data_IF_269128667234
#
_entry.id   IF_269128667234
#
_cell.length_a   1.000
_cell.length_b   1.000
_cell.length_c   1.000
_cell.angle_alpha   90.00
_cell.angle_beta   90.00
_cell.angle_gamma   90.00
#
_symmetry.space_group_name_H-M   'P 1'
#
loop_
_entity.id
_entity.type
_entity.pdbx_description
1 polymer ?
#
# COMPACT_ATOMS: atom_id res chain seq x y z
N UNK A 1 20.14 -33.41 -50.73
CA UNK A 1 19.39 -31.76 -51.03
C UNK A 1 19.56 -31.33 -49.24
N UNK A 2 21.00 -30.60 -49.21
CA UNK A 2 20.95 -30.29 -47.42
C UNK A 2 20.39 -29.08 -47.35
N UNK A 3 19.29 -28.43 -46.70
CA UNK A 3 18.83 -27.27 -46.46
C UNK A 3 19.55 -26.48 -45.08
N UNK A 4 20.54 -25.61 -45.08
CA UNK A 4 21.24 -25.03 -44.50
C UNK A 4 20.66 -24.58 -43.29
N UNK A 5 20.96 -24.59 -42.12
CA UNK A 5 20.04 -23.39 -40.70
C UNK A 5 20.83 -21.82 -41.22
N UNK A 6 19.98 -20.82 -41.21
CA UNK A 6 20.85 -19.30 -41.07
C UNK A 6 20.14 -18.40 -39.63
N UNK A 7 20.45 -19.03 -38.86
CA UNK A 7 20.52 -18.30 -37.49
C UNK A 7 20.25 -16.53 -37.88
N UNK A 8 19.09 -15.82 -37.51
CA UNK A 8 19.26 -14.40 -37.28
C UNK A 8 19.66 -14.31 -35.39
N UNK A 9 20.92 -13.74 -35.27
CA UNK A 9 20.93 -13.34 -34.12
C UNK A 9 21.10 -11.41 -34.38
N UNK A 10 19.62 -11.21 -34.04
CA UNK A 10 19.31 -9.66 -33.84
C UNK A 10 19.09 -9.15 -32.57
N UNK A 11 20.42 -8.80 -31.63
CA UNK A 11 20.84 -7.69 -30.80
C UNK A 11 19.73 -6.77 -30.73
N UNK A 12 18.73 -6.88 -29.80
CA UNK A 12 18.02 -6.00 -29.58
C UNK A 12 18.44 -4.67 -28.33
N UNK A 13 18.37 -3.74 -28.44
CA UNK A 13 19.06 -2.96 -26.98
C UNK A 13 17.90 -3.00 -25.63
N UNK A 14 18.89 -3.31 -24.95
CA UNK A 14 18.54 -2.85 -23.57
C UNK A 14 18.69 -1.47 -23.38
N UNK A 15 16.64 -1.07 -23.60
CA UNK A 15 16.72 0.27 -22.99
C UNK A 15 16.55 0.13 -21.36
N UNK A 16 16.93 1.18 -20.69
CA UNK A 16 17.17 1.27 -19.34
C UNK A 16 15.44 1.07 -18.86
N UNK A 17 15.03 0.96 -18.19
CA UNK A 17 13.54 0.80 -17.73
C UNK A 17 13.51 2.56 -17.04
N UNK A 18 13.34 3.55 -18.27
CA UNK A 18 13.56 4.61 -17.34
C UNK A 18 11.84 4.88 -16.68
N UNK A 19 12.24 5.38 -15.33
CA UNK A 19 10.91 6.03 -14.41
C UNK A 19 10.02 6.21 -15.03
N UNK A 20 8.94 5.43 -14.44
CA UNK A 20 7.47 5.99 -15.04
C UNK A 20 6.80 6.54 -13.45
N UNK A 21 6.76 8.10 -13.61
CA UNK A 21 5.76 8.65 -12.13
C UNK A 21 4.40 8.19 -12.33
N UNK A 22 4.19 7.11 -11.80
CA UNK A 22 2.67 7.08 -11.85
C UNK A 22 1.91 8.26 -10.58
N UNK A 23 1.05 8.53 -11.35
CA UNK A 23 0.13 10.00 -11.13
C UNK A 23 -1.30 8.92 -10.14
N UNK A 24 -0.88 8.64 -8.81
CA UNK A 24 -1.87 9.03 -8.33
C UNK A 24 -2.87 7.56 -8.06
N UNK A 25 -2.62 7.28 -7.04
CA UNK A 25 -3.40 6.59 -5.94
C UNK A 25 -4.88 7.46 -5.24
N UNK A 26 -5.07 8.43 -5.89
CA UNK A 26 -5.96 9.78 -5.24
C UNK A 26 -7.72 8.86 -5.58
N UNK A 27 -7.79 8.36 -6.51
CA UNK A 27 -8.87 7.76 -6.85
C UNK A 27 -9.05 6.62 -5.78
N UNK A 28 -8.84 5.86 -4.92
CA UNK A 28 -9.05 5.35 -4.15
C UNK A 28 -8.87 5.57 -2.85
N UNK A 29 -7.88 6.79 -2.61
CA UNK A 29 -7.89 7.41 -1.30
C UNK A 29 -8.85 8.43 -1.04
N UNK A 30 -9.62 9.19 -1.96
CA UNK A 30 -10.84 9.52 -1.89
C UNK A 30 -11.81 8.83 -1.48
N UNK A 31 -12.20 7.64 -1.97
CA UNK A 31 -13.13 6.75 -0.72
C UNK A 31 -12.83 6.52 0.11
N UNK A 32 -11.72 6.42 1.06
CA UNK A 32 -11.35 6.31 2.40
C UNK A 32 -11.56 7.56 2.68
N UNK A 33 -11.44 8.60 2.87
CA UNK A 33 -11.43 9.62 3.22
C UNK A 33 -13.42 10.04 3.72
N UNK A 34 -14.09 9.67 3.17
CA UNK A 34 -15.48 9.67 3.45
C UNK A 34 -16.19 8.33 4.29
N UNK A 35 -15.40 7.46 4.90
CA UNK A 35 -16.08 6.49 5.35
C UNK A 35 -15.86 7.14 7.14
N UNK A 36 -14.76 7.65 7.31
CA UNK A 36 -14.22 8.08 8.18
C UNK A 36 -14.79 9.27 9.22
N UNK A 37 -15.24 9.95 8.49
CA UNK A 37 -16.13 11.39 9.16
C UNK A 37 -17.16 11.13 10.14
N UNK A 38 -17.74 9.95 9.71
CA UNK A 38 -18.97 9.62 10.53
C UNK A 38 -19.07 8.09 12.11
N UNK A 39 -18.12 8.23 11.75
CA UNK A 39 -17.88 7.60 12.99
C UNK A 39 -17.25 8.68 14.66
N UNK A 40 -17.41 9.44 14.51
CA UNK A 40 -16.51 10.39 15.35
C UNK A 40 -17.03 11.00 16.75
N UNK A 41 -18.85 10.71 16.42
CA UNK A 41 -19.59 11.82 16.97
C UNK A 41 -20.87 11.16 18.17
N UNK A 42 -20.03 9.84 18.76
CA UNK A 42 -21.03 9.12 19.43
C UNK A 42 -20.73 8.29 20.91
N UNK A 43 -19.37 9.42 21.48
CA UNK A 43 -18.99 8.80 22.77
C UNK A 43 -19.19 9.77 23.81
N UNK A 44 -20.27 10.19 23.93
CA UNK A 44 -20.68 11.20 24.97
C UNK A 44 -21.38 10.74 26.12
N UNK A 45 -20.52 10.51 27.79
CA UNK A 45 -20.70 10.20 28.51
C UNK A 45 -21.93 9.21 29.43
N UNK A 46 -20.81 8.53 30.10
CA UNK A 46 -21.94 7.59 31.23
C UNK A 46 -20.72 7.39 32.19
N UNK A 47 -20.87 8.85 33.66
CA UNK A 47 -20.96 8.66 34.68
C UNK A 47 -19.51 7.83 35.46
N UNK A 48 -19.10 9.24 37.04
CA UNK A 48 -19.22 8.21 38.17
C UNK A 48 -19.57 9.23 39.19
N UNK A 49 -20.05 9.17 39.63
CA UNK A 49 -20.13 10.43 41.06
C UNK A 49 -19.39 9.44 42.31
N UNK A 50 -18.74 10.57 43.58
CA UNK A 50 -18.81 10.08 44.88
C UNK A 50 -17.49 11.13 45.28
N UNK A 51 -18.04 11.91 46.46
CA UNK A 51 -17.10 12.47 47.35
C UNK A 51 -17.26 12.14 49.35
N UNK A 52 -16.33 12.46 50.27
CA UNK A 52 -15.39 12.70 50.38
C UNK A 52 -14.82 12.34 51.91
N UNK A 53 -13.66 12.79 51.90
CA UNK A 53 -12.97 13.01 53.22
C UNK A 53 -11.30 12.56 53.32
N UNK A 54 -10.10 13.24 53.40
CA UNK A 54 -10.01 14.22 55.09
C UNK A 54 -9.02 13.38 55.53
N UNK A 55 -7.81 14.39 55.64
CA UNK A 55 -6.69 13.91 56.61
C UNK A 55 -5.37 14.18 56.22
N UNK A 56 -5.30 15.53 56.80
CA UNK A 56 -3.67 16.16 57.43
C UNK A 56 -2.71 14.90 57.72
N UNK A 57 -1.33 14.83 57.68
CA UNK A 57 -0.65 14.42 58.49
C UNK A 57 1.03 14.08 57.92
N UNK A 58 1.77 14.96 57.92
CA UNK A 58 3.30 14.22 58.67
C UNK A 58 4.13 13.31 57.52
N UNK A 59 5.43 13.67 57.00
CA UNK A 59 6.41 13.14 57.00
C UNK A 59 6.92 12.73 58.27
N UNK A 60 7.72 11.36 58.37
CA UNK A 60 9.15 11.43 58.31
C UNK A 60 10.05 10.32 57.11
N UNK A 61 10.73 10.93 56.85
CA UNK A 61 12.00 10.40 56.04
C UNK A 61 12.23 8.85 56.48
N UNK A 62 12.85 7.85 55.51
CA UNK A 62 13.54 6.90 55.71
C UNK A 62 13.97 7.15 54.37
N UNK A 63 15.93 6.74 55.02
CA UNK A 63 17.01 6.63 54.41
C UNK A 63 16.79 5.15 53.53
N UNK A 64 16.58 5.30 52.44
CA UNK A 64 16.81 3.59 51.48
C UNK A 64 18.07 3.86 50.67
N UNK A 65 18.93 3.12 50.73
CA UNK A 65 20.25 3.62 49.90
C UNK A 65 19.80 3.54 48.64
N UNK A 66 20.77 4.70 47.78
CA UNK A 66 21.10 4.59 46.30
C UNK A 66 21.45 3.16 45.81
N UNK A 67 20.81 2.49 44.96
CA UNK A 67 20.83 1.56 43.86
C UNK A 67 20.80 2.56 42.73
N UNK A 68 21.88 2.76 41.97
CA UNK A 68 21.61 3.00 40.77
C UNK A 68 20.90 2.10 39.36
N UNK A 69 20.18 2.15 40.06
CA UNK A 69 19.19 0.94 38.81
C UNK A 69 19.33 1.86 37.67
N UNK A 70 20.44 1.59 36.63
CA UNK A 70 20.56 1.51 35.30
C UNK A 70 19.54 0.36 34.87
N UNK A 71 18.36 0.47 35.00
CA UNK A 71 17.01 -0.11 34.11
C UNK A 71 17.17 1.37 32.76
N UNK A 72 18.34 0.65 31.82
CA UNK A 72 18.23 1.50 30.90
C UNK A 72 17.21 0.98 29.91
N UNK A 73 16.19 1.68 29.26
CA UNK A 73 14.83 1.16 29.08
C UNK A 73 15.37 0.46 27.99
N UNK A 74 14.45 -1.18 28.38
CA UNK A 74 14.85 -2.06 26.98
C UNK A 74 13.64 -1.39 26.05
N UNK A 75 14.00 -1.64 24.80
CA UNK A 75 13.63 -0.87 23.55
C UNK A 75 11.95 -1.87 23.61
N UNK A 76 10.67 -0.98 23.81
CA UNK A 76 9.51 -1.99 23.58
C UNK A 76 9.57 -2.18 22.33
N UNK A 77 9.57 -3.33 21.75
CA UNK A 77 9.70 -3.80 20.80
C UNK A 77 8.58 -3.82 19.90
N UNK A 78 8.28 -2.92 19.26
CA UNK A 78 7.44 -2.38 18.34
C UNK A 78 6.68 -3.83 17.81
N UNK A 79 5.16 -3.59 18.05
CA UNK A 79 4.31 -4.85 17.49
C UNK A 79 4.20 -4.73 16.05
N UNK A 80 4.71 -6.17 15.35
CA UNK A 80 4.20 -5.75 13.54
C UNK A 80 3.04 -5.65 13.52
N UNK A 81 2.08 -5.42 13.82
CA UNK A 81 0.87 -5.03 12.92
C UNK A 81 1.32 -3.23 13.56
N UNK A 82 2.08 -2.56 14.31
CA UNK A 82 2.74 -0.76 14.13
C UNK A 82 3.29 -0.82 13.15
N UNK A 83 3.79 -1.28 13.14
CA UNK A 83 5.55 -1.57 12.18
C UNK A 83 4.61 -1.43 11.14
N UNK A 84 3.98 -2.54 10.42
CA UNK A 84 3.58 -2.44 8.93
C UNK A 84 2.45 -1.55 8.88
N UNK A 85 1.82 -0.92 9.76
CA UNK A 85 0.75 -0.01 9.54
C UNK A 85 1.53 1.56 9.30
N UNK A 86 2.68 1.65 9.98
CA UNK A 86 3.75 2.58 9.39
C UNK A 86 4.30 2.40 8.25
N UNK A 87 4.79 1.35 8.01
CA UNK A 87 6.01 1.55 6.52
C UNK A 87 4.70 1.62 5.75
N UNK A 88 3.28 1.02 5.56
CA UNK A 88 2.37 1.36 4.86
C UNK A 88 2.21 2.84 4.68
N UNK A 89 2.14 3.94 5.82
CA UNK A 89 2.12 5.13 5.53
C UNK A 89 3.25 5.79 5.08
N UNK A 90 4.40 5.46 4.94
CA UNK A 90 5.50 5.97 4.91
C UNK A 90 5.90 5.83 3.28
N UNK A 91 5.30 4.53 2.73
CA UNK A 91 5.11 4.29 1.33
C UNK A 91 4.09 4.92 0.35
N UNK A 92 2.77 4.89 0.96
CA UNK A 92 1.57 6.48 0.44
C UNK A 92 2.40 7.62 0.64
N UNK A 93 3.12 7.80 1.70
CA UNK A 93 3.46 9.19 1.15
C UNK A 93 4.72 9.83 0.62
N UNK A 94 5.45 8.79 0.49
CA UNK A 94 6.35 8.85 -0.43
C UNK A 94 6.02 8.71 -2.01
N UNK A 95 4.67 8.57 -2.46
CA UNK A 95 4.20 8.63 -3.64
C UNK A 95 3.71 9.76 -4.33
N UNK A 96 3.64 11.00 -3.29
CA UNK A 96 3.07 12.34 -3.26
C UNK A 96 4.91 13.16 -3.91
N UNK A 97 5.93 12.53 -3.33
CA UNK A 97 7.10 12.94 -3.45
C UNK A 97 8.18 12.63 -4.75
N UNK A 98 9.22 13.26 -4.52
CA UNK A 98 10.57 12.64 -5.17
C UNK A 98 10.43 11.56 -4.66
N UNK A 99 11.06 10.55 -5.27
CA UNK A 99 10.55 8.84 -5.36
C UNK A 99 12.35 8.51 -4.81
N UNK A 100 12.35 8.21 -3.44
CA UNK A 100 13.42 7.15 -3.02
C UNK A 100 13.35 6.17 -3.18
N UNK A 101 13.71 5.51 -4.15
CA UNK A 101 13.68 3.90 -4.45
C UNK A 101 14.56 2.88 -3.62
N UNK A 102 15.53 3.86 -2.77
CA UNK A 102 16.28 2.45 -1.81
C UNK A 102 15.50 2.48 -0.29
N UNK A 103 14.93 3.53 -0.58
CA UNK A 103 13.79 3.90 0.77
C UNK A 103 12.45 2.82 0.33
N UNK A 104 12.09 2.70 -0.78
CA UNK A 104 11.01 1.93 -1.11
C UNK A 104 11.44 0.25 -1.04
N UNK A 105 12.54 0.07 -1.61
CA UNK A 105 13.30 -1.59 -1.79
C UNK A 105 13.31 -1.55 0.10
N UNK A 106 14.26 -1.28 0.96
CA UNK A 106 14.33 -1.02 2.10
C UNK A 106 12.80 -1.23 2.94
N UNK A 107 11.82 -0.59 2.47
CA UNK A 107 10.44 -1.04 3.39
C UNK A 107 9.67 -2.73 3.02
N UNK A 108 9.87 -2.67 1.05
CA UNK A 108 9.41 -4.07 0.53
C UNK A 108 10.32 -5.18 1.64
N UNK A 109 11.71 -5.19 1.17
CA UNK A 109 12.16 -5.96 2.01
C UNK A 109 12.42 -6.37 3.64
N UNK A 110 11.81 -5.45 4.28
CA UNK A 110 10.87 -5.66 5.71
C UNK A 110 9.68 -6.39 5.92
N UNK A 111 8.71 -5.82 4.59
CA UNK A 111 7.49 -6.78 4.57
C UNK A 111 8.03 -8.24 4.49
N UNK A 112 9.27 -8.71 3.22
CA UNK A 112 9.41 -9.77 2.96
C UNK A 112 9.62 -10.72 4.34
N UNK A 113 10.68 -10.00 5.23
CA UNK A 113 11.59 -10.78 6.21
C UNK A 113 10.46 -11.10 7.39
N UNK A 114 9.75 -10.16 7.26
CA UNK A 114 8.11 -10.62 8.18
C UNK A 114 7.31 -11.27 7.94
N UNK A 115 7.32 -11.59 6.11
CA UNK A 115 6.06 -12.62 6.17
C UNK A 115 7.00 -13.86 6.26
N UNK A 116 8.34 -13.89 5.48
CA UNK A 116 9.08 -15.03 5.56
C UNK A 116 9.30 -15.76 7.05
N UNK A 117 9.54 -14.86 8.26
CA UNK A 117 8.98 -15.11 9.04
C UNK A 117 7.78 -15.55 10.43
N UNK A 118 7.32 -15.62 9.54
CA UNK A 118 5.32 -15.98 9.66
C UNK A 118 5.00 -14.94 10.90
N UNK A 119 5.13 -13.94 11.11
CA UNK A 119 4.91 -12.28 11.89
C UNK A 119 3.77 -11.93 11.14
N UNK A 120 3.10 -12.13 9.81
CA UNK A 120 1.62 -11.61 9.12
C UNK A 120 0.88 -12.45 9.47
N UNK A 121 -0.01 -11.95 11.03
CA UNK A 121 -1.04 -13.57 10.99
C UNK A 121 -2.51 -12.44 10.63
N UNK A 122 -2.87 -11.81 10.72
CA UNK A 122 -4.03 -10.43 10.51
C UNK A 122 -4.69 -10.01 9.24
N UNK A 123 -5.50 -10.28 9.06
CA UNK A 123 -5.99 -9.23 7.78
C UNK A 123 -5.52 -7.65 7.96
N UNK A 124 -5.53 -6.97 8.47
CA UNK A 124 -4.75 -5.76 8.67
C UNK A 124 -4.05 -5.31 8.39
N UNK A 125 -2.90 -6.66 8.92
CA UNK A 125 -1.17 -6.60 8.39
C UNK A 125 -0.91 -7.50 7.10
N UNK A 126 -1.94 -8.29 6.81
CA UNK A 126 -1.59 -8.97 5.00
C UNK A 126 -1.79 -7.09 4.12
N UNK A 127 -3.04 -6.41 4.41
CA UNK A 127 -3.37 -4.95 3.93
C UNK A 127 -1.90 -4.37 4.01
N UNK A 128 -1.77 -4.42 4.95
CA UNK A 128 -0.89 -3.17 5.27
C UNK A 128 0.43 -3.60 4.54
N UNK A 129 0.96 -4.61 4.75
CA UNK A 129 2.03 -5.58 3.80
C UNK A 129 1.47 -4.86 2.13
N UNK A 130 0.55 -5.63 1.96
CA UNK A 130 0.40 -5.42 0.45
C UNK A 130 0.72 -4.18 0.00
N UNK A 131 0.12 -2.46 0.75
CA UNK A 131 0.40 -1.55 0.46
C UNK A 131 1.87 -1.14 0.18
N UNK A 132 2.67 -1.95 1.31
CA UNK A 132 4.05 -1.44 1.32
C UNK A 132 4.49 -2.41 -0.74
N UNK A 133 4.61 -3.33 -0.37
CA UNK A 133 4.39 -4.10 -1.62
C UNK A 133 3.92 -3.59 -2.86
N UNK A 134 2.81 -2.83 -2.88
CA UNK A 134 2.16 -2.33 -4.38
C UNK A 134 3.05 -0.95 -4.20
N UNK A 135 3.38 -0.51 -3.77
CA UNK A 135 4.64 0.87 -3.50
C UNK A 135 6.24 0.33 -4.25
N UNK A 136 6.09 -0.74 -4.43
CA UNK A 136 7.41 -1.60 -4.59
C UNK A 136 7.57 -1.02 -6.18
N UNK A 137 9.13 -1.40 -6.70
CA UNK A 137 9.64 -1.32 -8.01
C UNK A 137 9.53 -2.58 -9.15
N UNK A 138 9.57 -3.65 -9.00
CA UNK A 138 9.54 -4.65 -9.43
C UNK A 138 8.59 -5.89 -9.95
N UNK A 139 8.15 -6.47 -10.68
CA UNK A 139 7.31 -7.38 -10.95
C UNK A 139 6.98 -8.15 -9.82
N UNK A 140 8.18 -8.72 -9.17
CA UNK A 140 7.55 -9.28 -7.86
C UNK A 140 6.92 -8.95 -6.82
N UNK A 141 7.45 -7.97 -6.67
CA UNK A 141 6.52 -7.03 -5.23
C UNK A 141 5.18 -6.45 -5.78
N UNK A 142 4.60 -6.64 -6.90
CA UNK A 142 3.44 -6.20 -7.56
C UNK A 142 2.93 -7.68 -7.22
N UNK A 143 3.26 -9.09 -7.45
CA UNK A 143 3.23 -9.97 -7.14
C UNK A 143 2.53 -10.64 -6.04
N UNK A 144 3.38 -10.22 -5.35
CA UNK A 144 3.61 -9.87 -3.59
C UNK A 144 2.19 -9.48 -2.99
N UNK A 145 2.27 -8.21 -3.64
CA UNK A 145 0.94 -7.28 -3.23
C UNK A 145 -0.26 -7.70 -3.58
N UNK A 146 -0.67 -8.64 -4.72
CA UNK A 146 -1.56 -9.38 -5.30
C UNK A 146 -1.77 -10.15 -4.29
N UNK A 147 -0.87 -11.37 -3.50
CA UNK A 147 -0.87 -12.46 -2.83
C UNK A 147 -1.39 -12.37 -1.36
N UNK A 148 -0.81 -11.38 -0.84
CA UNK A 148 -1.28 -10.37 0.42
C UNK A 148 -2.34 -10.01 0.36
N UNK A 149 -2.80 -8.98 -0.96
CA UNK A 149 -4.23 -8.20 -0.47
C UNK A 149 -5.56 -9.68 -1.05
N UNK A 150 -5.23 -10.21 -1.54
CA UNK A 150 -6.14 -11.59 -1.70
C UNK A 150 -6.13 -12.36 0.07
N UNK A 151 -4.73 -12.74 0.67
CA UNK A 151 -4.88 -12.86 2.12
C UNK A 151 -5.61 -12.07 2.87
N UNK A 152 -5.96 -10.70 2.80
CA UNK A 152 -6.42 -9.99 3.43
C UNK A 152 -8.05 -10.03 2.95
N UNK A 153 -8.29 -10.22 2.09
CA UNK A 153 -9.65 -10.20 1.57
C UNK A 153 -9.94 -11.64 2.23
N UNK A 154 -9.36 -12.84 2.62
CA UNK A 154 -9.65 -14.03 2.93
C UNK A 154 -9.89 -13.97 4.69
N UNK A 155 -9.04 -12.38 5.01
CA UNK A 155 -9.36 -12.73 6.37
C UNK A 155 -10.19 -11.32 6.85
N UNK A 156 -11.11 -11.21 6.22
CA UNK A 156 -12.46 -10.27 6.35
C UNK A 156 -11.98 -8.48 5.82
N UNK A 157 -10.95 -8.38 5.34
CA UNK A 157 -10.30 -7.01 5.03
C UNK A 157 -10.97 -6.67 3.57
N UNK A 158 -11.93 -5.85 3.77
CA UNK A 158 -12.55 -5.73 2.68
C UNK A 158 -12.07 -4.03 1.73
N UNK A 159 -11.55 -3.52 2.52
CA UNK A 159 -10.51 -2.30 1.29
C UNK A 159 -9.56 -3.30 1.05
N UNK A 160 -9.06 -4.52 1.01
CA UNK A 160 -8.41 -5.17 0.39
C UNK A 160 -8.64 -5.36 -1.17
N UNK A 161 -9.77 -5.60 -1.11
CA UNK A 161 -10.62 -5.60 -2.91
C UNK A 161 -9.89 -4.83 -4.04
N UNK A 162 -10.16 -3.53 -3.15
CA UNK A 162 -9.60 -2.50 -4.46
C UNK A 162 -8.07 -2.83 -4.28
N UNK A 163 -7.29 -3.34 -3.49
CA UNK A 163 -5.49 -3.07 -3.65
C UNK A 163 -5.14 -4.33 -4.49
N UNK A 164 -5.66 -5.30 -4.19
CA UNK A 164 -5.94 -6.67 -4.86
C UNK A 164 -5.75 -6.26 -6.69
N UNK A 165 -6.95 -5.56 -6.91
CA UNK A 165 -7.37 -5.21 -8.06
C UNK A 165 -6.43 -4.24 -8.94
N UNK A 166 -5.38 -3.64 -7.87
CA UNK A 166 -4.44 -2.26 -8.84
C UNK A 166 -3.20 -3.57 -8.56
N UNK A 167 -2.91 -4.40 -7.63
CA UNK A 167 -1.62 -5.37 -7.88
C UNK A 167 -1.71 -6.05 -9.09
N UNK A 168 -3.10 -7.03 -9.15
CA UNK A 168 -3.02 -7.27 -10.47
C UNK A 168 -2.54 -6.55 -11.87
N UNK A 169 -2.85 -5.64 -11.78
CA UNK A 169 -3.10 -4.56 -12.91
C UNK A 169 -2.00 -4.36 -13.14
N UNK A 170 -1.15 -3.82 -12.00
CA UNK A 170 0.41 -2.94 -11.76
C UNK A 170 1.44 -4.30 -12.33
N UNK A 171 0.76 -6.13 -11.85
CA UNK A 171 1.73 -6.92 -12.27
C UNK A 171 1.66 -7.22 -13.68
N UNK A 172 0.47 -7.46 -14.41
CA UNK A 172 0.25 -7.19 -15.73
C UNK A 172 0.69 -6.51 -17.12
N UNK A 173 0.71 -4.99 -16.07
CA UNK A 173 1.24 -4.14 -16.83
C UNK A 173 2.46 -4.20 -16.73
N UNK A 174 3.34 -4.93 -15.55
CA UNK A 174 4.86 -5.04 -16.04
C UNK A 174 4.97 -6.39 -16.58
N UNK A 175 4.57 -7.16 -16.84
CA UNK A 175 4.60 -7.88 -17.88
C UNK A 175 4.21 -8.04 -19.11
N UNK A 176 3.80 -6.28 -19.39
CA UNK A 176 3.82 -6.23 -20.82
C UNK A 176 2.36 -6.57 -21.48
N UNK A 177 1.21 -7.42 -20.85
CA UNK A 177 -0.19 -7.83 -20.67
C UNK A 177 -0.90 -6.73 -20.34
N UNK A 178 -2.19 -6.66 -21.08
CA UNK A 178 -3.47 -5.52 -20.75
C UNK A 178 -3.78 -5.67 -19.61
N UNK A 179 -4.15 -4.65 -18.96
CA UNK A 179 -4.82 -4.71 -17.63
C UNK A 179 -6.25 -5.26 -17.53
N UNK A 180 -6.68 -5.94 -16.00
CA UNK A 180 -7.62 -6.70 -15.97
C UNK A 180 -8.79 -5.50 -15.93
N UNK A 181 -8.23 -4.44 -14.66
CA UNK A 181 -9.42 -3.69 -14.07
C UNK A 181 -9.18 -2.23 -14.58
N UNK A 182 -7.74 -1.79 -15.14
CA UNK A 182 -7.74 -0.53 -15.94
C UNK A 182 -7.71 0.21 -14.55
N UNK A 183 -7.05 0.05 -13.70
CA UNK A 183 -6.85 0.62 -12.47
C UNK A 183 -5.38 1.46 -12.49
N UNK A 184 -4.27 1.59 -13.46
CA UNK A 184 -3.10 2.15 -13.71
C UNK A 184 -3.23 2.98 -14.91
N UNK A 185 -3.15 4.25 -14.86
CA UNK A 185 -2.95 5.16 -15.85
C UNK A 185 -1.57 5.33 -16.34
N UNK A 186 -1.19 4.96 -17.35
CA UNK A 186 0.38 5.54 -18.08
C UNK A 186 0.69 6.18 -18.83
N UNK A 187 1.81 6.90 -18.53
CA UNK A 187 2.47 7.57 -19.46
C UNK A 187 3.29 6.75 -20.82
N UNK A 188 2.79 7.22 -21.69
CA UNK A 188 3.42 6.41 -22.80
C UNK A 188 3.46 7.09 -24.31
N UNK A 189 4.68 7.23 -24.46
CA UNK A 189 5.21 8.45 -25.47
C UNK A 189 5.11 9.60 -25.29
N UNK A 190 5.19 9.96 -24.25
CA UNK A 190 4.67 11.66 -23.63
C UNK A 190 3.49 11.63 -23.09
N UNK A 191 2.09 10.77 -23.13
CA UNK A 191 0.96 11.19 -23.10
C UNK A 191 0.15 10.18 -22.16
N UNK A 192 -0.56 10.73 -21.05
CA UNK A 192 -1.35 9.97 -20.66
C UNK A 192 -2.76 8.94 -20.98
N UNK A 193 -2.53 7.85 -20.51
CA UNK A 193 -3.80 7.31 -21.36
C UNK A 193 -3.60 5.94 -20.39
N UNK A 194 -4.95 5.28 -20.72
CA UNK A 194 -5.41 3.50 -19.64
C UNK A 194 -3.98 2.96 -20.29
N UNK A 195 -3.94 2.92 -21.67
CA UNK A 195 -3.27 1.70 -22.18
C UNK A 195 -4.55 0.32 -21.99
N UNK A 196 -4.04 -0.51 -22.57
CA UNK A 196 -4.98 -1.70 -22.80
C UNK A 196 -5.54 -2.81 -22.01
N UNK A 197 -7.07 -2.65 -22.16
CA UNK A 197 -7.31 -3.36 -20.36
C UNK A 197 -8.63 -4.37 -21.24
N UNK A 198 -8.82 -5.29 -20.52
CA UNK A 198 -8.98 -6.77 -20.93
C UNK A 198 -10.77 -6.44 -20.99
N UNK A 199 -11.46 -6.46 -22.32
CA UNK A 199 -12.59 -5.78 -22.41
C UNK A 199 -13.81 -7.38 -21.90
N UNK A 200 -13.10 -8.14 -21.83
CA UNK A 200 -14.26 -9.19 -20.96
C UNK A 200 -14.32 -9.12 -19.17
N UNK A 201 -13.66 -7.74 -18.89
CA UNK A 201 -14.20 -7.29 -17.74
C UNK A 201 -14.93 -6.12 -17.74
N UNK A 202 -16.31 -6.52 -16.96
CA UNK A 202 -17.48 -6.38 -17.12
C UNK A 202 -17.19 -5.02 -16.30
N UNK A 203 -18.50 -3.43 -15.81
CA UNK A 203 -18.30 -2.83 -14.53
C UNK A 203 -18.96 -3.54 -13.71
N UNK A 204 -19.87 -4.45 -13.83
CA UNK A 204 -20.32 -5.10 -12.40
C UNK A 204 -19.65 -6.22 -11.70
N UNK A 205 -18.15 -6.39 -12.54
CA UNK A 205 -17.45 -7.20 -11.87
C UNK A 205 -15.95 -6.27 -11.37
N UNK A 206 -15.62 -4.95 -11.86
CA UNK A 206 -14.95 -3.78 -11.37
C UNK A 206 -15.87 -3.57 -10.25
N UNK A 207 -17.26 -3.41 -9.96
CA UNK A 207 -17.87 -3.19 -8.65
C UNK A 207 -17.71 -4.00 -7.50
N UNK A 208 -17.36 -5.29 -7.68
CA UNK A 208 -16.94 -6.30 -7.20
C UNK A 208 -15.88 -6.24 -6.15
N UNK A 209 -14.91 -5.42 -7.01
CA UNK A 209 -13.68 -5.07 -6.67
C UNK A 209 -13.31 -3.56 -5.83
N UNK A 210 -14.48 -2.91 -6.04
CA UNK A 210 -14.73 -1.66 -5.22
C UNK A 210 -13.90 -0.62 -6.55
N UNK A 211 -13.91 -1.03 -7.86
CA UNK A 211 -13.31 -0.46 -8.56
C UNK A 211 -14.33 0.83 -9.37
N UNK A 212 -14.34 1.63 -10.01
CA UNK A 212 -15.53 2.12 -10.71
C UNK A 212 -15.15 1.67 -11.79
N UNK A 213 -16.61 2.01 -12.81
CA UNK A 213 -16.83 1.88 -13.79
C UNK A 213 -15.61 2.63 -14.94
N UNK A 214 -15.58 1.09 -16.29
CA UNK A 214 -14.20 1.71 -16.82
C UNK A 214 -14.37 3.35 -17.40
N UNK A 215 -15.52 3.94 -17.90
CA UNK A 215 -14.84 5.43 -18.73
C UNK A 215 -14.91 5.98 -17.32
N UNK A 216 -14.42 5.81 -16.48
CA UNK A 216 -14.63 6.82 -14.52
C UNK A 216 -12.88 7.19 -15.01
N UNK A 217 -11.96 5.88 -15.39
CA UNK A 217 -10.59 5.67 -15.63
C UNK A 217 -10.30 6.45 -16.75
N UNK A 218 -10.82 5.92 -18.18
CA UNK A 218 -10.48 7.25 -19.06
C UNK A 218 -10.87 8.69 -18.73
N UNK A 219 -11.69 9.42 -18.02
CA UNK A 219 -12.30 10.48 -17.44
C UNK A 219 -10.65 10.70 -16.60
N UNK A 220 -10.54 10.44 -16.23
CA UNK A 220 -9.12 10.70 -14.94
C UNK A 220 -7.98 10.15 -15.97
N UNK A 221 -7.10 9.88 -17.20
CA UNK A 221 -6.14 9.49 -17.80
C UNK A 221 -6.57 11.15 -18.70
N UNK A 222 -7.44 11.70 -19.45
CA UNK A 222 -7.63 12.90 -20.03
C UNK A 222 -7.34 14.12 -18.95
N UNK A 223 -7.79 14.16 -17.73
CA UNK A 223 -7.67 15.32 -16.72
C UNK A 223 -6.11 15.07 -16.81
N UNK A 224 -5.54 13.85 -16.45
CA UNK A 224 -3.94 14.06 -16.08
C UNK A 224 -3.66 14.53 -17.36
N UNK A 225 -3.69 14.36 -18.45
CA UNK A 225 -2.96 14.63 -19.73
C UNK A 225 -3.01 16.03 -19.82
N UNK A 226 -4.58 16.80 -20.33
CA UNK A 226 -4.92 18.18 -19.62
C UNK A 226 -4.18 18.85 -18.55
N UNK A 227 -3.67 18.55 -17.63
CA UNK A 227 -3.43 19.60 -16.63
C UNK A 227 -1.38 19.32 -16.92
N UNK A 228 -1.08 18.66 -17.57
CA UNK A 228 0.11 18.27 -17.91
C UNK A 228 0.48 19.16 -19.21
N UNK A 229 -0.64 19.24 -20.04
CA UNK A 229 -0.39 20.52 -21.44
C UNK A 229 -0.75 21.70 -21.05
N UNK A 230 -0.35 22.28 -19.56
CA UNK A 230 -0.80 23.65 -19.21
C UNK A 230 0.96 24.06 -18.17
#
# INVERSE_FOLDING_TARGET
MILHFQCWLGTLPTTPLGAAPQALIFVVLWRLRRHNTTKKDLRGRLRRPRTPTGGSGAQPQARIASMDDDESPIPEEESTSVELARLAREAIESQAGEIDMQAARQRCQRVIDLYSSGQIINGLDYFHAAWVMLCGETQGHYYMARVLARLATQHGEERAWSLRAMAWDRWLVATGRPQRFGTQILKQGGRWSLGPVDPAVNDLERAMYGIPPLYVQHQSAEQLQRREER
#
